data_IF_560668975241
#
_entry.id   IF_560668975241
#
_cell.length_a   1.000
_cell.length_b   1.000
_cell.length_c   1.000
_cell.angle_alpha   90.00
_cell.angle_beta   90.00
_cell.angle_gamma   90.00
#
_symmetry.space_group_name_H-M   'P 1'
#
loop_
_entity.id
_entity.type
_entity.pdbx_description
1 polymer ?
#
# COMPACT_ATOMS: atom_id res chain seq x y z
N UNK A 1 -4.24 12.09 -11.15
CA UNK A 1 -3.16 12.65 -12.16
C UNK A 1 -1.68 12.96 -11.91
N UNK A 2 -1.56 12.84 -11.00
CA UNK A 2 -0.04 12.21 -10.57
C UNK A 2 0.38 11.07 -9.97
N UNK A 3 -0.27 9.92 -9.30
CA UNK A 3 0.61 8.88 -9.07
C UNK A 3 0.48 8.31 -10.58
N UNK A 4 -0.12 8.10 -11.53
CA UNK A 4 -0.17 7.29 -12.64
C UNK A 4 1.68 7.80 -13.44
N UNK A 5 2.25 9.15 -13.03
CA UNK A 5 3.46 9.61 -13.97
C UNK A 5 4.40 8.85 -12.99
N UNK A 6 4.24 9.05 -11.92
CA UNK A 6 5.32 8.46 -10.69
C UNK A 6 5.37 7.06 -11.12
N UNK A 7 4.26 6.16 -10.81
CA UNK A 7 4.71 4.62 -11.23
C UNK A 7 4.99 4.36 -12.21
N UNK A 8 4.55 4.96 -13.61
CA UNK A 8 5.27 5.03 -14.78
C UNK A 8 7.08 4.85 -14.73
N UNK A 9 7.23 5.96 -14.32
CA UNK A 9 8.41 7.09 -13.87
C UNK A 9 9.84 5.83 -13.18
N UNK A 10 8.67 5.55 -12.23
CA UNK A 10 9.96 3.92 -11.17
C UNK A 10 9.78 3.02 -11.86
N UNK A 11 8.68 2.31 -12.40
CA UNK A 11 9.04 1.06 -13.18
C UNK A 11 10.22 1.61 -14.20
N UNK A 12 10.24 2.58 -14.98
CA UNK A 12 11.10 2.66 -16.18
C UNK A 12 12.55 3.02 -15.27
N UNK A 13 12.62 4.10 -13.90
CA UNK A 13 14.22 3.71 -13.53
C UNK A 13 14.85 2.66 -12.36
N UNK A 14 13.64 1.62 -12.01
CA UNK A 14 13.73 0.16 -11.88
C UNK A 14 14.28 -0.97 -12.90
N UNK A 15 14.44 -0.56 -14.63
CA UNK A 15 14.91 -1.00 -15.87
C UNK A 15 13.84 -2.25 -16.06
N UNK A 16 12.88 -1.85 -15.79
CA UNK A 16 11.11 -3.09 -16.55
C UNK A 16 11.07 -2.55 -18.04
N UNK A 17 10.82 -3.94 -18.61
CA UNK A 17 10.63 -3.67 -20.12
C UNK A 17 9.32 -3.64 -20.26
N UNK A 18 9.14 -3.25 -21.90
CA UNK A 18 8.01 -2.65 -22.20
C UNK A 18 6.91 -1.64 -21.28
N UNK A 19 7.45 -0.55 -20.63
CA UNK A 19 6.53 0.42 -19.58
C UNK A 19 5.87 0.78 -20.56
N UNK A 20 4.42 1.22 -20.30
CA UNK A 20 3.51 1.95 -21.00
C UNK A 20 2.38 2.13 -20.15
N UNK A 21 2.17 3.04 -20.66
CA UNK A 21 1.14 4.31 -19.84
C UNK A 21 -0.19 4.19 -21.14
N UNK A 22 -1.23 3.77 -21.35
CA UNK A 22 -2.24 4.41 -21.76
C UNK A 22 -3.23 5.40 -21.82
N UNK A 23 -3.86 5.74 -22.59
CA UNK A 23 -5.13 6.97 -22.43
C UNK A 23 -5.81 6.44 -21.18
N UNK A 24 -6.38 5.85 -20.97
CA UNK A 24 -7.06 4.78 -20.01
C UNK A 24 -6.50 5.41 -18.43
N UNK A 25 -4.88 5.49 -18.53
CA UNK A 25 -4.19 5.90 -17.23
C UNK A 25 -4.31 3.89 -16.90
N UNK A 26 -4.26 3.02 -17.24
CA UNK A 26 -3.56 2.06 -17.03
C UNK A 26 -1.92 1.78 -17.15
N UNK A 27 -1.13 1.05 -16.43
CA UNK A 27 0.41 1.33 -16.59
C UNK A 27 0.51 -0.43 -16.70
N UNK A 28 1.08 -0.76 -17.76
CA UNK A 28 2.01 -1.90 -17.59
C UNK A 28 3.55 -2.02 -18.00
N UNK A 29 3.87 -2.67 -17.39
CA UNK A 29 5.34 -3.27 -17.28
C UNK A 29 5.60 -4.70 -17.56
N UNK A 30 6.71 -5.10 -17.93
CA UNK A 30 7.47 -6.62 -17.72
C UNK A 30 8.76 -6.67 -17.50
N UNK A 31 8.71 -8.12 -16.75
CA UNK A 31 9.65 -8.11 -15.96
C UNK A 31 10.51 -9.86 -17.09
N UNK A 32 11.21 -9.61 -17.93
CA UNK A 32 11.88 -10.67 -18.41
C UNK A 32 12.51 -11.85 -17.99
N UNK A 33 11.95 -13.22 -18.23
CA UNK A 33 12.40 -14.46 -17.36
C UNK A 33 13.90 -14.52 -16.95
N UNK A 34 14.27 -14.80 -15.77
CA UNK A 34 15.54 -15.08 -15.42
C UNK A 34 16.14 -16.75 -15.57
N UNK A 35 14.78 -17.22 -15.85
CA UNK A 35 15.31 -18.76 -16.38
C UNK A 35 16.42 -19.01 -18.05
N UNK A 36 16.95 -20.19 -17.55
CA UNK A 36 17.97 -20.41 -19.24
C UNK A 36 16.69 -20.70 -20.02
N UNK A 37 15.58 -21.34 -19.42
CA UNK A 37 14.70 -22.31 -20.57
C UNK A 37 13.32 -20.68 -20.46
N UNK A 38 12.26 -20.49 -21.35
CA UNK A 38 11.40 -19.19 -21.23
C UNK A 38 10.33 -20.28 -21.86
N UNK A 39 10.05 -21.40 -21.03
CA UNK A 39 9.08 -22.39 -21.44
C UNK A 39 7.88 -22.33 -20.53
N UNK A 40 8.29 -21.71 -19.00
CA UNK A 40 7.14 -21.71 -17.86
C UNK A 40 5.89 -20.20 -18.30
N UNK A 41 4.83 -20.71 -17.66
CA UNK A 41 3.78 -19.39 -17.78
C UNK A 41 3.97 -18.45 -17.33
N UNK A 42 3.86 -17.20 -18.00
CA UNK A 42 3.69 -16.06 -17.31
C UNK A 42 2.66 -15.68 -16.52
N UNK A 43 3.27 -14.60 -15.61
CA UNK A 43 2.10 -14.51 -14.39
C UNK A 43 1.85 -12.69 -14.20
N UNK A 44 0.88 -12.17 -13.59
CA UNK A 44 0.41 -11.19 -13.61
C UNK A 44 0.22 -10.58 -12.50
N UNK A 45 0.72 -9.63 -11.76
CA UNK A 45 0.55 -8.82 -10.31
C UNK A 45 -0.51 -7.69 -10.65
N UNK A 46 -1.41 -7.57 -10.42
CA UNK A 46 -2.16 -5.97 -10.63
C UNK A 46 -2.79 -5.62 -9.42
N UNK A 47 -2.84 -4.30 -9.53
CA UNK A 47 -2.65 -3.40 -8.23
C UNK A 47 -3.91 -2.16 -8.50
N UNK A 48 -4.24 -1.37 -7.99
CA UNK A 48 -5.10 -0.24 -8.42
C UNK A 48 -4.22 1.22 -7.45
N UNK A 49 -4.44 2.12 -7.78
CA UNK A 49 -3.30 3.59 -7.37
C UNK A 49 -4.37 4.62 -6.76
N UNK A 50 -6.09 4.34 -6.74
CA UNK A 50 -6.80 4.90 -6.16
C UNK A 50 -7.35 4.25 -4.75
N UNK A 51 -8.03 5.49 -4.20
CA UNK A 51 -8.36 4.93 -2.44
C UNK A 51 -9.68 5.23 -2.75
N UNK A 52 -10.25 4.59 -1.44
CA UNK A 52 -11.76 4.52 -1.23
C UNK A 52 -12.45 6.13 -1.49
N UNK A 53 -13.69 6.18 -1.78
CA UNK A 53 -14.57 7.85 -1.52
C UNK A 53 -14.97 8.01 -0.29
N UNK A 54 -15.01 6.74 0.06
CA UNK A 54 -15.78 7.05 1.59
C UNK A 54 -15.25 7.97 2.98
N UNK A 55 -14.12 8.03 2.41
CA UNK A 55 -13.21 8.90 3.44
C UNK A 55 -12.35 9.90 2.54
N UNK A 56 -11.46 10.60 3.51
CA UNK A 56 -10.78 11.42 2.80
C UNK A 56 -9.32 10.50 2.93
N UNK A 57 -8.98 10.90 1.55
CA UNK A 57 -7.21 10.38 1.46
C UNK A 57 -5.97 11.21 1.39
N UNK A 58 -6.45 12.35 1.57
CA UNK A 58 -5.87 13.64 1.22
C UNK A 58 -4.93 14.07 2.42
N UNK A 59 -3.72 14.27 2.44
CA UNK A 59 -2.55 14.56 3.41
C UNK A 59 -2.98 13.80 4.59
N UNK A 60 -2.41 12.70 4.39
CA UNK A 60 -2.64 11.30 4.88
C UNK A 60 -1.58 11.54 5.84
N UNK A 61 -1.59 11.66 7.24
CA UNK A 61 -0.32 11.08 8.27
C UNK A 61 -0.40 9.52 8.79
N UNK A 62 0.46 9.21 8.01
CA UNK A 62 0.78 7.45 8.78
C UNK A 62 1.50 7.78 10.01
N UNK A 63 1.08 6.92 10.93
CA UNK A 63 2.05 6.72 12.53
C UNK A 63 2.69 4.89 12.34
N UNK A 64 3.84 5.39 12.54
CA UNK A 64 4.50 4.25 12.57
C UNK A 64 4.73 3.54 14.08
N UNK A 65 3.99 2.35 14.07
CA UNK A 65 4.34 1.63 15.69
C UNK A 65 5.10 0.43 16.04
N UNK A 66 6.28 0.88 16.79
CA UNK A 66 7.18 -0.44 16.63
C UNK A 66 7.00 -1.47 17.43
N UNK A 67 7.31 -2.70 17.11
CA UNK A 67 6.99 -3.75 18.14
C UNK A 67 5.70 -3.61 18.96
N UNK A 68 4.39 -3.78 17.92
CA UNK A 68 3.20 -3.27 18.33
C UNK A 68 3.32 -4.45 19.87
N UNK A 69 2.80 -3.54 20.99
CA UNK A 69 2.56 -4.65 22.27
C UNK A 69 1.04 -5.45 22.50
N UNK A 70 0.68 -5.24 21.30
CA UNK A 70 -1.09 -6.35 21.50
C UNK A 70 -2.01 -4.96 22.47
N UNK A 71 -1.62 -3.83 22.34
CA UNK A 71 -2.77 -2.72 23.31
C UNK A 71 -3.05 -2.57 22.75
N UNK A 72 -4.22 -1.23 23.17
CA UNK A 72 -4.68 -0.48 22.55
C UNK A 72 -4.05 1.13 21.86
N UNK A 73 -4.23 1.25 20.65
CA UNK A 73 -3.59 2.11 19.60
C UNK A 73 -4.35 3.81 19.63
N UNK A 74 -3.68 5.17 20.13
CA UNK A 74 -4.85 6.19 20.33
C UNK A 74 -4.62 6.34 19.03
N UNK A 75 -5.25 6.59 18.06
CA UNK A 75 -4.70 7.28 16.62
C UNK A 75 -4.75 9.07 16.97
N UNK A 76 -5.63 9.28 17.74
CA UNK A 76 -6.02 10.71 17.45
C UNK A 76 -6.01 10.82 18.94
N UNK A 77 -5.53 11.69 19.57
CA UNK A 77 -5.28 12.38 21.09
C UNK A 77 -6.42 13.60 21.64
N UNK A 78 -6.88 13.84 20.70
CA UNK A 78 -8.00 15.08 20.46
C UNK A 78 -9.55 14.81 20.58
N UNK A 79 -9.55 13.38 19.90
CA UNK A 79 -11.27 12.71 19.71
C UNK A 79 -11.07 11.61 20.31
N UNK A 80 -10.07 10.98 20.99
CA UNK A 80 -10.14 9.68 21.46
C UNK A 80 -10.20 8.51 20.84
N UNK A 81 -9.89 8.42 19.44
CA UNK A 81 -9.90 7.23 18.42
C UNK A 81 -9.43 6.50 18.47
N UNK A 82 -9.23 5.18 18.36
CA UNK A 82 -8.23 4.57 19.34
C UNK A 82 -8.74 2.97 18.45
N UNK A 83 -7.90 2.47 18.10
CA UNK A 83 -7.64 1.05 17.61
C UNK A 83 -7.76 0.19 18.48
N UNK A 84 -8.57 -0.43 18.92
CA UNK A 84 -8.21 -1.75 20.23
C UNK A 84 -8.52 -2.80 19.69
N UNK A 85 -8.08 -4.23 20.01
CA UNK A 85 -7.90 -5.40 19.89
C UNK A 85 -9.24 -6.06 20.61
N UNK A 86 -9.86 -4.96 21.40
CA UNK A 86 -11.12 -5.64 21.82
C UNK A 86 -12.02 -5.48 20.98
N UNK A 87 -11.88 -4.59 19.70
CA UNK A 87 -12.55 -3.94 18.73
C UNK A 87 -12.75 -5.08 17.69
N UNK A 88 -11.17 -5.27 17.35
CA UNK A 88 -10.30 -6.03 15.93
C UNK A 88 -9.86 -6.85 16.93
N UNK A 89 -10.19 -8.07 16.82
CA UNK A 89 -9.17 -9.44 17.75
C UNK A 89 -7.81 -9.29 16.93
N UNK A 90 -8.16 -9.60 15.63
CA UNK A 90 -7.05 -9.99 14.96
C UNK A 90 -5.84 -9.11 14.67
N UNK A 91 -5.88 -7.90 15.91
CA UNK A 91 -4.69 -7.02 16.42
C UNK A 91 -3.80 -7.90 17.00
N UNK A 92 -4.12 -8.96 17.69
CA UNK A 92 -3.59 -10.02 18.51
C UNK A 92 -2.64 -10.63 17.70
N UNK A 93 -2.64 -11.08 16.63
CA UNK A 93 -1.92 -11.65 15.57
C UNK A 93 -0.70 -10.95 15.00
N UNK A 94 -0.67 -9.51 15.43
CA UNK A 94 0.48 -8.55 15.26
C UNK A 94 1.19 -8.07 15.99
N UNK A 95 1.46 -8.80 17.34
CA UNK A 95 2.55 -8.18 18.66
C UNK A 95 3.53 -8.60 18.04
N UNK A 96 4.83 -7.77 18.09
CA UNK A 96 6.06 -8.12 17.84
C UNK A 96 6.45 -7.24 16.44
N UNK A 97 5.19 -7.10 15.79
CA UNK A 97 5.26 -6.11 14.46
C UNK A 97 5.28 -5.02 14.39
N UNK A 98 6.18 -4.09 13.00
CA UNK A 98 5.49 -2.86 13.15
C UNK A 98 4.37 -2.70 12.49
N UNK A 99 3.48 -1.88 12.77
CA UNK A 99 1.81 -1.31 12.28
C UNK A 99 2.29 0.26 11.79
N UNK A 100 1.68 0.11 10.90
CA UNK A 100 1.38 1.78 9.84
C UNK A 100 -0.45 1.78 10.09
N UNK A 101 -0.80 2.76 10.68
CA UNK A 101 -2.06 3.31 10.99
C UNK A 101 -1.66 4.84 10.29
N UNK A 102 -3.42 5.31 9.99
CA UNK A 102 -3.91 6.69 9.86
C UNK A 102 -3.93 7.63 11.48
N UNK A 103 -4.06 8.56 11.15
CA UNK A 103 -4.09 9.44 12.58
C UNK A 103 -5.28 9.87 13.12
N UNK A 104 -6.55 9.00 12.52
CA UNK A 104 -7.91 9.16 12.50
C UNK A 104 -8.65 10.02 12.43
N UNK A 105 -7.93 11.09 11.60
CA UNK A 105 -8.44 12.47 10.63
C UNK A 105 -8.78 12.06 9.26
N UNK A 106 -7.90 10.47 8.55
CA UNK A 106 -7.66 10.38 7.09
C UNK A 106 -8.09 8.90 6.85
N UNK A 107 -7.77 8.47 5.79
CA UNK A 107 -8.24 6.73 5.39
C UNK A 107 -7.39 6.03 5.59
#
# INVERSE_FOLDING_TARGET
MEHRKIHFEELQSLGLENVQLDENGYIYAYIPSNLEQDDEPTIGFIAHYDTSPDFNGENVKPQIWDDYNGGDLVLNKETGFTLSPNRFESLKDYVGKTLITTDGTTL
#
